data_IF_005198929590
#
_entry.id   IF_005198929590
#
_cell.length_a   1.000
_cell.length_b   1.000
_cell.length_c   1.000
_cell.angle_alpha   90.00
_cell.angle_beta   90.00
_cell.angle_gamma   90.00
#
_symmetry.space_group_name_H-M   'P 1'
#
loop_
_entity.id
_entity.type
_entity.pdbx_description
1 polymer ?
#
# COMPACT_ATOMS: atom_id res chain seq x y z
N UNK A 1 19.20 -5.54 -18.79
CA UNK A 1 18.76 -6.12 -17.69
C UNK A 1 19.16 -7.28 -16.77
N UNK A 2 19.62 -7.12 -15.59
CA UNK A 2 19.90 -8.18 -15.07
C UNK A 2 18.94 -9.21 -14.81
N UNK A 3 19.32 -10.08 -15.15
CA UNK A 3 18.07 -11.81 -14.61
C UNK A 3 18.14 -11.28 -13.05
N UNK A 4 17.13 -11.37 -12.35
CA UNK A 4 17.55 -11.38 -10.85
C UNK A 4 17.66 -12.97 -10.31
N UNK A 5 18.22 -13.18 -9.83
CA UNK A 5 18.81 -14.58 -9.19
C UNK A 5 17.92 -15.02 -8.22
N UNK A 6 17.02 -14.47 -7.90
CA UNK A 6 15.70 -14.73 -6.72
C UNK A 6 15.05 -16.07 -7.78
N UNK A 7 14.41 -16.97 -6.69
CA UNK A 7 13.61 -18.05 -7.17
C UNK A 7 12.71 -17.65 -6.78
N UNK A 8 11.55 -17.88 -7.68
CA UNK A 8 9.99 -18.25 -7.15
C UNK A 8 9.82 -19.45 -7.37
N UNK A 9 8.70 -19.93 -5.70
CA UNK A 9 7.94 -20.73 -5.73
C UNK A 9 6.90 -20.76 -6.13
N UNK A 10 6.67 -21.74 -6.89
CA UNK A 10 5.18 -21.85 -6.98
C UNK A 10 3.77 -21.80 -5.57
N UNK A 11 3.14 -20.36 -5.32
CA UNK A 11 2.13 -20.40 -4.24
C UNK A 11 0.92 -20.33 -5.05
N UNK A 12 -0.06 -21.32 -3.99
CA UNK A 12 -1.46 -21.26 -4.08
C UNK A 12 -1.97 -20.70 -2.65
N UNK A 13 -2.13 -19.88 -2.48
CA UNK A 13 -3.32 -18.72 -1.37
C UNK A 13 -4.91 -19.53 -1.69
N UNK A 14 -5.41 -20.03 -0.80
CA UNK A 14 -6.42 -19.74 -0.40
C UNK A 14 -7.23 -18.86 0.64
N UNK A 15 -8.35 -18.67 0.11
CA UNK A 15 -8.90 -17.30 1.22
C UNK A 15 -9.13 -17.83 3.08
N UNK A 16 -9.90 -19.08 3.09
CA UNK A 16 -9.65 -19.32 3.91
C UNK A 16 -8.58 -19.33 4.78
N UNK A 17 -7.34 -19.55 4.46
CA UNK A 17 -6.19 -19.39 4.95
C UNK A 17 -4.94 -18.32 5.12
N UNK A 18 -6.22 -17.51 5.03
CA UNK A 18 -5.43 -16.29 5.43
C UNK A 18 -6.63 -15.32 6.16
N UNK A 19 -6.11 -14.39 6.57
CA UNK A 19 -6.98 -13.23 7.19
C UNK A 19 -6.18 -11.69 7.25
N UNK A 20 -7.29 -11.02 8.11
CA UNK A 20 -6.97 -9.48 7.73
C UNK A 20 -6.18 -9.51 9.14
N UNK A 21 -5.20 -8.65 9.26
CA UNK A 21 -4.13 -8.61 10.28
C UNK A 21 -3.94 -6.84 10.02
N UNK A 22 -3.53 -6.29 11.52
CA UNK A 22 -2.94 -5.14 11.65
C UNK A 22 -1.81 -5.18 11.09
N UNK A 23 -1.20 -4.37 10.11
CA UNK A 23 0.18 -3.98 9.61
C UNK A 23 1.49 -3.68 11.09
N UNK A 24 1.95 -4.64 11.00
CA UNK A 24 3.36 -4.03 11.89
C UNK A 24 3.96 -2.83 11.37
N UNK A 25 4.94 -2.00 12.15
CA UNK A 25 5.31 -1.10 11.45
C UNK A 25 6.61 -1.06 10.69
N UNK A 26 6.74 -2.00 9.90
CA UNK A 26 8.06 -2.48 9.13
C UNK A 26 8.85 -1.86 8.17
N UNK A 27 7.29 -0.93 7.63
CA UNK A 27 7.58 -0.16 6.29
C UNK A 27 7.13 1.11 6.25
N UNK A 28 7.32 1.94 7.31
CA UNK A 28 7.06 3.38 7.86
C UNK A 28 5.87 3.24 8.96
N UNK A 29 5.04 4.37 9.04
CA UNK A 29 3.94 5.05 10.31
C UNK A 29 3.01 3.58 10.63
N UNK A 30 2.70 3.30 11.13
CA UNK A 30 1.55 2.25 11.32
C UNK A 30 0.19 3.33 11.08
N UNK A 31 -0.32 2.13 10.50
CA UNK A 31 -1.82 2.66 9.64
C UNK A 31 -2.85 2.01 10.03
N UNK A 32 -3.10 2.20 11.84
CA UNK A 32 -4.87 1.89 12.05
C UNK A 32 -6.03 1.50 11.98
N UNK A 33 -6.09 2.68 10.74
CA UNK A 33 -7.13 2.60 10.08
C UNK A 33 -7.58 1.63 9.29
N UNK A 34 -6.49 0.49 8.74
CA UNK A 34 -6.50 -0.09 7.88
C UNK A 34 -6.21 -1.68 8.27
N UNK A 35 -6.54 -2.44 7.87
CA UNK A 35 -5.99 -4.07 8.02
C UNK A 35 -5.65 -4.83 6.79
N UNK A 36 -4.92 -5.90 7.04
CA UNK A 36 -3.83 -6.46 5.33
C UNK A 36 -4.13 -7.66 5.55
N UNK A 37 -4.33 -8.26 4.53
CA UNK A 37 -4.24 -9.71 4.23
C UNK A 37 -3.46 -10.12 3.20
N UNK A 38 -2.32 -10.51 3.92
CA UNK A 38 -1.33 -11.04 3.39
C UNK A 38 -1.64 -12.43 2.24
N UNK A 39 -0.95 -12.56 1.29
CA UNK A 39 -1.58 -12.96 0.06
C UNK A 39 -0.01 -14.22 0.31
N UNK A 40 1.03 -14.36 0.47
CA UNK A 40 1.95 -14.92 0.61
C UNK A 40 3.28 -14.33 -0.86
N UNK A 41 3.24 -13.34 -1.49
CA UNK A 41 3.71 -13.26 -2.44
C UNK A 41 5.39 -13.16 -1.99
N UNK A 42 5.59 -12.04 -1.25
CA UNK A 42 6.96 -12.05 -0.81
C UNK A 42 7.88 -13.12 -0.65
N UNK A 43 6.92 -13.96 0.77
CA UNK A 43 7.78 -15.65 0.76
C UNK A 43 8.15 -16.06 -0.62
N UNK A 44 7.04 -16.31 -1.52
CA UNK A 44 7.21 -17.17 -3.19
C UNK A 44 8.58 -16.62 -3.82
N UNK A 45 8.41 -14.90 -3.81
CA UNK A 45 9.79 -14.67 -4.58
C UNK A 45 11.09 -14.04 -3.90
N UNK A 46 11.23 -14.37 -2.85
CA UNK A 46 11.93 -14.25 -2.27
C UNK A 46 12.20 -12.61 -1.88
N UNK A 47 11.45 -11.39 -1.69
CA UNK A 47 11.56 -10.45 -1.43
C UNK A 47 11.37 -9.49 -2.82
N UNK A 48 11.28 -10.13 -3.62
CA UNK A 48 11.33 -9.00 -5.21
C UNK A 48 10.00 -8.68 -5.10
N UNK A 49 8.61 -9.27 -4.72
CA UNK A 49 7.47 -8.66 -5.21
C UNK A 49 6.66 -9.15 -3.78
N UNK A 50 5.86 -7.90 -3.31
CA UNK A 50 4.82 -8.22 -2.90
C UNK A 50 3.24 -8.08 -2.74
N UNK A 51 2.52 -8.83 -2.82
CA UNK A 51 0.74 -8.73 -2.58
C UNK A 51 -0.11 -8.55 -1.66
N UNK A 52 -0.89 -7.69 -1.66
CA UNK A 52 -1.67 -7.84 -0.27
C UNK A 52 -3.10 -7.90 -0.09
N UNK A 53 -4.05 -7.46 0.45
CA UNK A 53 -5.06 -7.23 0.09
C UNK A 53 -5.56 -5.91 1.37
N UNK A 54 -6.23 -4.84 1.22
CA UNK A 54 -6.67 -4.01 2.38
C UNK A 54 -8.14 -3.82 2.63
N UNK A 55 -7.97 -3.42 3.64
CA UNK A 55 -9.55 -3.08 3.89
C UNK A 55 -9.41 -1.76 5.31
N UNK A 56 -10.71 -1.12 5.33
CA UNK A 56 -11.32 -0.04 6.05
C UNK A 56 -11.18 -0.81 7.74
N UNK A 57 -10.54 -0.51 8.77
CA UNK A 57 -11.45 -0.67 10.51
C UNK A 57 -12.51 0.04 10.15
N UNK A 58 -14.03 -0.98 10.38
CA UNK A 58 -15.14 -0.37 10.93
C UNK A 58 -14.68 1.12 12.13
N UNK A 59 -15.31 2.00 11.19
CA UNK A 59 -15.54 3.17 12.41
C UNK A 59 -13.96 4.14 12.18
N UNK A 60 -13.07 3.51 11.18
CA UNK A 60 -12.12 4.53 11.36
C UNK A 60 -12.28 5.43 10.25
N UNK A 61 -11.63 6.71 10.78
CA UNK A 61 -11.85 8.15 9.92
C UNK A 61 -10.26 8.73 8.95
N UNK A 62 -10.21 9.33 7.93
CA UNK A 62 -9.00 9.84 7.53
C UNK A 62 -8.60 10.87 8.43
N UNK A 63 -8.23 11.69 7.89
CA UNK A 63 -7.01 11.27 7.16
C UNK A 63 -5.87 10.08 7.08
N UNK A 64 -5.08 9.95 6.43
CA UNK A 64 -3.85 9.31 6.29
C UNK A 64 -2.87 10.46 5.82
N UNK A 65 -1.94 10.61 7.01
CA UNK A 65 -0.69 11.36 6.60
C UNK A 65 0.02 11.37 5.17
N UNK A 66 -0.07 12.15 5.09
CA UNK A 66 1.21 12.86 3.04
C UNK A 66 2.09 11.74 3.73
N UNK A 67 2.75 11.32 2.36
CA UNK A 67 3.58 10.51 2.48
C UNK A 67 4.76 10.16 0.64
N UNK A 68 5.15 9.63 1.15
CA UNK A 68 6.07 9.36 -0.15
C UNK A 68 6.75 7.93 -0.11
N UNK A 69 7.07 6.61 -0.94
CA UNK A 69 7.71 5.67 -0.89
C UNK A 69 9.11 6.11 -1.57
N UNK A 70 10.20 5.34 -0.77
CA UNK A 70 11.47 5.55 -1.46
C UNK A 70 12.04 3.58 -1.61
N UNK A 71 13.11 3.57 -2.62
CA UNK A 71 13.35 2.13 -2.54
C UNK A 71 12.15 1.58 -2.95
N UNK A 72 11.65 2.10 -3.85
CA UNK A 72 10.06 1.24 -4.25
C UNK A 72 10.43 1.45 -5.81
N UNK A 73 9.66 0.61 -6.66
CA UNK A 73 10.35 0.62 -8.03
C UNK A 73 8.93 0.62 -8.88
N UNK A 74 7.63 -0.39 -8.11
CA UNK A 74 6.48 -0.12 -8.56
C UNK A 74 5.95 -0.43 -7.40
N UNK A 75 4.44 0.44 -7.49
CA UNK A 75 3.41 0.17 -6.41
C UNK A 75 2.17 0.55 -7.51
N UNK A 76 1.32 -1.02 -7.28
CA UNK A 76 -0.18 -0.56 -8.09
C UNK A 76 -1.25 -0.88 -7.00
N UNK A 77 -2.24 -0.07 -7.36
CA UNK A 77 -3.28 -0.57 -6.34
C UNK A 77 -4.48 -0.83 -7.43
N UNK A 78 -5.57 -1.80 -7.37
CA UNK A 78 -6.37 -2.12 -8.01
C UNK A 78 -7.68 -1.68 -7.00
N UNK A 79 -8.87 -1.56 -7.48
CA UNK A 79 -10.09 -1.60 -5.91
C UNK A 79 -11.00 -2.36 -6.40
N UNK A 80 -11.09 -3.66 -5.46
CA UNK A 80 -11.62 -4.42 -5.37
C UNK A 80 -13.31 -4.39 -5.32
N UNK A 81 -13.35 -3.39 -4.17
CA UNK A 81 -14.78 -3.10 -4.07
C UNK A 81 -14.97 -1.99 -2.76
N UNK A 82 -16.36 -1.33 -3.31
CA UNK A 82 -16.12 0.32 -2.69
C UNK A 82 -15.76 0.94 -3.32
N UNK A 83 -15.02 2.57 -2.50
CA UNK A 83 -13.91 3.30 -3.10
C UNK A 83 -13.28 3.89 -2.19
N UNK A 84 -11.87 4.48 -2.51
CA UNK A 84 -10.92 5.25 -1.99
C UNK A 84 -10.40 6.47 -2.55
N UNK A 85 -10.37 7.40 -1.81
CA UNK A 85 -10.08 8.64 -2.61
C UNK A 85 -8.42 9.39 -2.25
N UNK A 86 -7.76 9.32 -2.87
CA UNK A 86 -6.27 9.55 -2.91
C UNK A 86 -6.03 11.22 -3.36
N UNK A 87 -5.34 11.59 -2.79
CA UNK A 87 -4.30 13.23 -3.33
C UNK A 87 -3.03 12.48 -3.32
N UNK A 88 -2.65 13.41 -4.62
CA UNK A 88 -1.42 13.21 -5.34
C UNK A 88 -0.80 14.71 -5.34
N UNK A 89 0.00 14.79 -4.50
CA UNK A 89 0.91 16.14 -4.80
C UNK A 89 1.13 16.74 -6.46
N UNK A 90 0.74 18.01 -6.67
CA UNK A 90 0.95 18.25 -7.96
C UNK A 90 -0.49 18.01 -8.90
N UNK A 91 -0.92 16.81 -8.36
CA UNK A 91 -2.18 16.31 -9.37
C UNK A 91 -3.26 16.32 -8.80
N UNK A 92 -3.98 17.02 -7.55
CA UNK A 92 -5.36 16.77 -7.19
C UNK A 92 -5.51 15.34 -6.63
N UNK A 93 -7.00 15.37 -6.01
CA UNK A 93 -7.47 14.12 -5.68
C UNK A 93 -8.24 13.73 -6.36
N UNK A 94 -8.37 12.16 -6.95
CA UNK A 94 -8.99 11.24 -7.14
C UNK A 94 -9.54 10.28 -6.42
N UNK A 95 -10.79 10.08 -7.24
CA UNK A 95 -11.67 8.97 -6.14
C UNK A 95 -11.58 7.88 -6.77
N UNK A 96 -10.61 6.60 -6.65
CA UNK A 96 -11.13 5.18 -7.21
C UNK A 96 -12.10 4.46 -6.97
N UNK A 97 -13.20 4.33 -7.79
CA UNK A 97 -14.22 2.86 -7.50
C UNK A 97 -13.63 1.72 -8.04
N UNK A 98 -14.52 0.97 -7.02
CA UNK A 98 -14.30 -1.08 -7.79
C UNK A 98 -14.33 -0.96 -9.14
N UNK A 99 -13.19 -2.06 -9.71
CA UNK A 99 -12.30 -1.75 -11.12
C UNK A 99 -11.23 -0.83 -11.39
N UNK A 100 -11.51 0.44 -10.82
CA UNK A 100 -10.37 1.74 -11.23
C UNK A 100 -8.63 1.48 -10.20
N UNK A 101 -8.04 1.54 -11.02
CA UNK A 101 -6.36 1.45 -10.41
C UNK A 101 -5.93 2.32 -10.53
N UNK A 102 -4.51 2.78 -9.97
CA UNK A 102 -3.27 3.35 -9.70
C UNK A 102 -2.17 2.96 -10.07
N UNK A 103 -0.89 3.43 -10.97
CA UNK A 103 0.14 3.51 -10.25
C UNK A 103 0.44 4.74 -9.88
N UNK A 104 1.55 4.44 -8.15
CA UNK A 104 1.70 5.61 -7.71
C UNK A 104 3.52 5.74 -8.15
N UNK A 105 4.30 6.37 -9.10
CA UNK A 105 5.77 6.50 -8.96
C UNK A 105 6.28 6.72 -7.95
N UNK A 106 7.68 6.37 -7.64
CA UNK A 106 8.27 6.21 -6.57
C UNK A 106 8.99 7.54 -6.38
N UNK A 107 8.53 8.31 -5.44
CA UNK A 107 9.08 9.62 -4.69
C UNK A 107 7.76 10.26 -4.86
N UNK A 108 6.51 9.82 -5.24
CA UNK A 108 5.68 10.95 -5.20
C UNK A 108 4.86 10.81 -4.07
N UNK A 109 4.66 12.07 -3.57
CA UNK A 109 4.15 12.55 -2.53
C UNK A 109 2.60 12.35 -2.44
N UNK A 110 1.70 11.89 -1.48
CA UNK A 110 0.28 11.13 -1.55
C UNK A 110 -0.52 11.05 -0.30
N UNK A 111 -1.43 10.84 -0.28
CA UNK A 111 -2.07 10.44 1.02
C UNK A 111 -3.83 10.02 1.02
N UNK A 112 -3.86 9.19 1.63
CA UNK A 112 -5.49 8.55 1.39
C UNK A 112 -6.26 9.76 2.25
N UNK A 113 -7.82 10.28 1.27
CA UNK A 113 -8.55 10.86 1.89
C UNK A 113 -9.87 10.74 2.73
N UNK A 114 -9.66 9.80 1.98
CA UNK A 114 -11.45 9.15 2.39
C UNK A 114 -11.36 7.73 1.50
N UNK A 115 -12.67 7.05 1.95
CA UNK A 115 -12.95 5.72 1.42
C UNK A 115 -14.39 5.09 2.32
N UNK A 116 -14.96 4.52 1.21
CA UNK A 116 -16.19 3.68 2.01
C UNK A 116 -15.93 2.51 2.91
N UNK A 117 -17.01 2.76 3.94
CA UNK A 117 -16.65 1.11 5.00
C UNK A 117 -16.50 -0.31 4.66
N UNK A 118 -16.91 -0.73 3.04
CA UNK A 118 -16.72 -1.60 2.99
C UNK A 118 -15.42 -1.69 1.98
N UNK A 119 -14.56 -0.80 1.89
CA UNK A 119 -13.41 -0.78 0.79
C UNK A 119 -12.89 -1.53 0.72
N UNK A 120 -12.04 -2.41 -0.28
CA UNK A 120 -10.82 -3.33 0.01
C UNK A 120 -10.25 -3.07 -1.32
N UNK A 121 -8.97 -3.53 -1.31
CA UNK A 121 -7.88 -2.85 -2.64
C UNK A 121 -7.25 -4.03 -2.34
N UNK A 122 -6.20 -4.00 -4.11
CA UNK A 122 -5.28 -4.76 -3.87
C UNK A 122 -3.93 -4.28 -4.13
N UNK A 123 -3.46 -4.28 -3.19
CA UNK A 123 -1.66 -3.47 -3.42
C UNK A 123 -0.85 -4.25 -4.14
N UNK A 124 -0.10 -4.31 -4.97
CA UNK A 124 1.00 -5.02 -5.24
C UNK A 124 2.43 -4.26 -5.63
N UNK A 125 3.34 -4.48 -4.85
CA UNK A 125 4.48 -3.52 -5.13
C UNK A 125 6.09 -4.41 -5.14
N UNK A 126 7.25 -3.47 -5.98
CA UNK A 126 8.75 -4.30 -5.92
C UNK A 126 9.53 -2.88 -5.84
N UNK A 127 10.20 -3.73 -5.23
CA UNK A 127 10.35 -4.48 -3.88
C UNK A 127 9.30 -4.90 -3.02
N UNK A 128 9.38 -6.09 -2.31
CA UNK A 128 8.13 -6.05 -0.89
C UNK A 128 8.42 -5.07 0.05
N UNK A 129 9.56 -4.59 0.47
CA UNK A 129 10.23 -4.06 1.73
C UNK A 129 10.36 -2.60 0.66
N UNK A 130 10.11 -1.79 1.53
CA UNK A 130 10.77 0.12 1.25
C UNK A 130 10.44 0.80 2.03
N UNK A 131 10.99 1.77 2.36
CA UNK A 131 10.30 3.20 2.87
C UNK A 131 9.78 4.15 2.97
N UNK A 132 8.98 3.93 3.82
CA UNK A 132 7.98 5.04 3.55
C UNK A 132 8.44 6.99 4.22
N UNK A 133 8.45 7.58 3.83
CA UNK A 133 9.09 9.02 4.34
C UNK A 133 6.96 9.54 4.41
N UNK A 134 7.16 10.42 5.80
CA UNK A 134 5.97 11.66 5.71
C UNK A 134 7.13 12.99 5.34
N UNK A 135 5.84 13.32 4.55
CA UNK A 135 5.89 14.87 4.41
C UNK A 135 4.64 15.52 4.45
N UNK A 136 4.72 16.87 3.94
CA UNK A 136 3.53 18.13 3.74
C UNK A 136 4.42 19.01 2.74
N UNK A 137 2.87 18.95 2.46
CA UNK A 137 2.91 19.84 0.52
C UNK A 137 4.33 19.24 -0.43
N UNK A 138 4.80 18.17 -0.54
CA UNK A 138 5.46 17.32 -0.84
C UNK A 138 6.79 17.32 -0.42
N UNK A 139 6.67 17.96 0.95
CA UNK A 139 8.84 18.33 1.28
C UNK A 139 8.67 17.16 2.82
N UNK A 140 9.68 16.31 2.47
CA UNK A 140 10.36 15.56 4.02
C UNK A 140 9.75 16.50 4.99
N UNK A 141 9.38 15.65 6.48
CA UNK A 141 8.72 16.00 7.66
C UNK A 141 9.87 15.25 8.42
N UNK A 142 10.75 15.91 9.06
CA UNK A 142 11.33 15.11 9.90
C UNK A 142 10.84 14.41 10.90
N UNK A 143 11.22 13.17 10.83
CA UNK A 143 10.38 12.01 12.17
C UNK A 143 10.71 12.90 13.23
N UNK A 144 9.26 12.72 13.91
CA UNK A 144 8.99 13.36 15.54
C UNK A 144 9.81 12.46 16.17
N UNK A 145 10.93 12.73 16.93
CA UNK A 145 12.12 12.43 17.86
C UNK A 145 11.30 11.94 19.06
N UNK A 146 11.13 10.74 19.47
CA UNK A 146 10.53 10.84 20.55
C UNK A 146 11.65 11.22 22.18
#
# INVERSE_FOLDING_TARGET
>A
MQKSEFRQSLLVTHFEDTKFEALEANNGAPRPQFLYRQLGVEQATGGAYDAHVIKGVPGSKPPIAEHKHTELDFLFVYVLKGWMSFHYHGHGEHRLKAGDCHIIPPGLSHTVTGWSEDVEILEITAPGHYKTIDTANGVEVAPATA
#
